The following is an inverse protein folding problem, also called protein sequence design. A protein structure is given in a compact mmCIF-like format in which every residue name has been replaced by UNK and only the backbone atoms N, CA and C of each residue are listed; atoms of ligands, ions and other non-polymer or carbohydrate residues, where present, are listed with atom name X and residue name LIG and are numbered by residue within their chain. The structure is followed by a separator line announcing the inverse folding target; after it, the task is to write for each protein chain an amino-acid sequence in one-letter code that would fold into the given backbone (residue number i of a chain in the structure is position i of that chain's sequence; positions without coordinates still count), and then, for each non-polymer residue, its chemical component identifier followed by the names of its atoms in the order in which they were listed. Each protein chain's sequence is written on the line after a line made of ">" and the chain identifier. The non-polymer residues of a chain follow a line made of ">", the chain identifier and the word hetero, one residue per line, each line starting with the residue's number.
data_IF_403121023576
#
_entry.id   IF_403121023576
#
_cell.length_a   1.000
_cell.length_b   1.000
_cell.length_c   1.000
_cell.angle_alpha   90.00
_cell.angle_beta   90.00
_cell.angle_gamma   90.00
#
_symmetry.space_group_name_H-M   'P 1'
#
loop_
_entity.id
_entity.type
_entity.pdbx_description
1 polymer ?
#
# COMPACT_ATOMS: atom_id res chain seq x y z
N UNK A 1 63.74 47.04 -33.63
CA UNK A 1 62.50 46.23 -34.69
C UNK A 1 62.06 45.47 -33.04
N UNK A 2 60.48 45.84 -32.66
CA UNK A 2 59.77 45.37 -31.36
C UNK A 2 59.45 44.46 -32.62
N UNK A 3 59.40 42.93 -31.80
CA UNK A 3 58.53 41.52 -32.02
C UNK A 3 56.66 41.72 -31.61
N UNK A 4 56.17 41.42 -32.60
CA UNK A 4 54.89 41.96 -32.21
C UNK A 4 54.77 41.11 -31.45
N UNK A 5 54.30 41.06 -30.13
CA UNK A 5 53.88 40.49 -28.51
C UNK A 5 52.84 39.64 -29.27
N UNK A 6 52.88 38.26 -29.23
CA UNK A 6 51.81 37.33 -30.10
C UNK A 6 50.88 37.19 -28.91
N UNK A 7 49.84 38.08 -29.46
CA UNK A 7 48.59 38.58 -28.37
C UNK A 7 47.83 37.45 -28.52
N UNK A 8 47.56 36.39 -27.53
CA UNK A 8 46.39 35.72 -27.55
C UNK A 8 45.62 36.51 -27.58
N UNK A 9 44.04 36.12 -27.95
CA UNK A 9 42.71 36.60 -28.20
C UNK A 9 42.12 36.53 -26.69
N UNK A 10 41.61 38.03 -26.72
CA UNK A 10 41.17 37.90 -25.22
C UNK A 10 40.28 37.41 -24.62
N UNK A 11 39.53 36.24 -25.25
CA UNK A 11 38.63 35.35 -25.22
C UNK A 11 39.37 33.87 -24.29
N UNK A 12 40.60 33.75 -25.59
CA UNK A 12 41.28 32.86 -25.52
C UNK A 12 42.21 32.72 -23.80
N UNK A 13 42.50 33.91 -23.70
CA UNK A 13 43.62 34.10 -22.61
C UNK A 13 42.43 34.16 -21.36
N UNK A 14 41.17 34.80 -21.35
CA UNK A 14 39.92 34.26 -20.70
C UNK A 14 40.07 33.01 -19.77
N UNK A 15 40.17 32.41 -21.28
CA UNK A 15 39.87 30.86 -21.21
C UNK A 15 40.97 30.32 -20.31
N UNK A 16 42.53 30.52 -20.81
CA UNK A 16 43.02 29.73 -20.01
C UNK A 16 43.56 30.31 -18.55
N UNK A 17 43.00 31.52 -18.38
CA UNK A 17 43.27 31.83 -16.93
C UNK A 17 42.19 31.19 -16.08
N UNK A 18 40.98 31.24 -16.51
CA UNK A 18 39.89 30.12 -15.95
C UNK A 18 40.46 28.84 -15.41
N UNK A 19 41.06 28.44 -16.60
CA UNK A 19 41.29 26.76 -16.19
C UNK A 19 42.82 26.81 -15.28
N UNK A 20 43.67 27.76 -15.58
CA UNK A 20 44.92 27.76 -14.59
C UNK A 20 44.23 28.15 -12.94
N UNK A 21 42.94 28.68 -12.92
CA UNK A 21 42.47 28.87 -11.62
C UNK A 21 43.18 30.72 -11.14
N UNK A 22 43.60 31.17 -12.08
CA UNK A 22 44.34 32.38 -11.83
C UNK A 22 43.35 34.00 -11.34
N UNK A 23 42.03 33.68 -11.94
CA UNK A 23 41.07 34.83 -12.10
C UNK A 23 40.42 35.06 -10.85
N UNK A 24 40.59 36.18 -10.25
CA UNK A 24 39.61 36.78 -9.22
C UNK A 24 38.17 35.97 -9.31
N UNK A 25 37.67 36.01 -8.17
CA UNK A 25 36.17 35.28 -7.80
C UNK A 25 35.14 36.23 -8.59
N UNK A 26 34.87 37.54 -8.96
CA UNK A 26 34.26 37.80 -10.03
C UNK A 26 34.48 37.79 -11.25
N UNK A 27 35.33 37.27 -11.74
CA UNK A 27 35.79 37.00 -13.23
C UNK A 27 35.59 35.62 -13.29
N UNK A 28 35.73 35.34 -12.56
CA UNK A 28 35.20 33.44 -12.36
C UNK A 28 34.36 33.14 -12.57
N UNK A 29 32.93 33.78 -11.93
CA UNK A 29 32.09 33.60 -12.57
C UNK A 29 31.18 34.09 -12.95
N UNK A 30 31.89 35.16 -14.01
CA UNK A 30 31.29 35.68 -15.16
C UNK A 30 31.91 34.36 -16.37
N UNK A 31 32.85 34.06 -16.26
CA UNK A 31 33.57 33.18 -17.24
C UNK A 31 32.60 31.68 -16.87
N UNK A 32 32.56 31.17 -15.86
CA UNK A 32 31.04 29.85 -14.92
C UNK A 32 30.07 30.45 -16.24
N UNK A 33 29.01 31.81 -15.96
CA UNK A 33 28.20 31.86 -16.69
C UNK A 33 27.82 31.85 -18.41
N UNK A 34 29.35 32.29 -18.46
CA UNK A 34 30.02 32.00 -20.06
C UNK A 34 30.30 30.59 -20.59
N UNK A 35 30.36 29.71 -20.33
CA UNK A 35 30.77 28.33 -19.97
C UNK A 35 29.17 27.89 -20.30
N UNK A 36 28.40 27.80 -19.50
CA UNK A 36 26.70 27.60 -19.70
C UNK A 36 26.10 28.49 -20.34
N UNK A 37 26.50 29.83 -21.35
CA UNK A 37 25.23 30.55 -22.09
C UNK A 37 26.47 30.23 -23.80
N UNK A 38 27.72 30.41 -23.86
CA UNK A 38 28.40 30.41 -25.35
C UNK A 38 28.94 29.07 -25.42
N UNK A 39 28.35 28.19 -26.53
CA UNK A 39 29.53 27.02 -26.90
C UNK A 39 30.42 27.10 -27.04
N UNK A 40 31.06 28.16 -27.59
CA UNK A 40 32.50 28.72 -28.24
C UNK A 40 33.33 28.96 -27.65
N UNK A 41 32.84 29.41 -26.20
CA UNK A 41 33.46 30.03 -25.04
C UNK A 41 34.01 28.15 -24.01
N UNK A 42 32.70 27.30 -23.89
CA UNK A 42 32.65 26.45 -23.00
C UNK A 42 34.47 25.51 -24.49
N UNK A 43 33.80 24.89 -25.59
CA UNK A 43 35.00 24.76 -26.23
C UNK A 43 36.35 25.36 -26.25
N UNK A 44 36.52 26.56 -26.35
CA UNK A 44 37.95 26.77 -25.69
C UNK A 44 38.93 26.44 -24.47
N UNK A 45 37.68 26.62 -23.29
CA UNK A 45 38.07 26.09 -22.00
C UNK A 45 38.11 25.12 -21.94
N UNK A 46 37.59 23.58 -22.50
CA UNK A 46 37.61 22.38 -22.44
C UNK A 46 39.31 22.21 -23.52
N UNK A 47 39.61 22.59 -24.67
CA UNK A 47 41.06 23.13 -25.57
C UNK A 47 41.93 23.24 -24.82
N UNK A 48 41.63 24.17 -23.54
CA UNK A 48 43.09 24.44 -22.29
C UNK A 48 42.96 23.04 -21.62
N UNK A 49 42.03 23.11 -20.67
CA UNK A 49 41.55 21.71 -19.69
C UNK A 49 42.49 20.42 -20.50
N UNK A 50 42.38 20.06 -22.33
CA UNK A 50 42.84 19.09 -22.50
C UNK A 50 44.15 19.28 -22.83
N UNK A 51 44.33 20.40 -23.05
CA UNK A 51 45.93 21.16 -23.25
C UNK A 51 47.02 20.56 -21.92
N UNK A 52 46.54 21.21 -20.32
CA UNK A 52 47.02 21.16 -19.64
C UNK A 52 46.81 20.21 -18.70
N UNK A 53 45.81 18.75 -19.05
CA UNK A 53 45.48 17.61 -18.56
C UNK A 53 47.07 16.56 -18.33
N UNK A 54 48.17 17.09 -19.02
CA UNK A 54 49.21 16.20 -19.28
C UNK A 54 49.92 16.45 -18.00
N UNK A 55 49.65 17.74 -17.38
CA UNK A 55 51.00 17.92 -16.51
C UNK A 55 50.23 17.40 -15.19
N UNK A 56 48.96 16.60 -15.09
CA UNK A 56 48.56 16.32 -14.05
C UNK A 56 49.15 14.98 -13.61
N UNK A 57 49.55 14.15 -14.65
CA UNK A 57 50.68 13.19 -14.50
C UNK A 57 52.56 13.01 -14.04
N UNK A 58 52.46 14.51 -13.94
CA UNK A 58 53.81 14.64 -13.31
C UNK A 58 54.22 14.53 -11.55
N UNK A 59 52.65 14.88 -10.96
CA UNK A 59 52.42 14.47 -9.13
C UNK A 59 52.16 12.96 -8.67
N UNK A 60 53.13 12.86 -8.04
CA UNK A 60 53.19 11.62 -7.19
C UNK A 60 51.58 11.44 -6.69
N UNK A 61 50.58 10.56 -6.71
CA UNK A 61 49.09 10.29 -5.82
C UNK A 61 49.29 10.25 -4.42
N UNK A 62 48.69 11.33 -3.89
CA UNK A 62 48.72 10.72 -2.19
C UNK A 62 47.59 10.33 -2.72
N UNK A 63 47.34 9.63 -0.93
CA UNK A 63 46.67 9.12 -0.19
C UNK A 63 45.74 10.48 0.30
N UNK A 64 44.22 10.54 -0.06
CA UNK A 64 43.60 10.96 1.45
C UNK A 64 43.31 10.61 2.66
N UNK A 65 42.88 11.13 3.95
CA UNK A 65 42.39 10.46 4.93
C UNK A 65 41.22 9.95 4.39
N UNK A 66 41.15 8.71 5.40
CA UNK A 66 39.90 7.28 4.84
C UNK A 66 38.62 8.30 4.63
N UNK A 67 38.64 8.95 5.63
CA UNK A 67 37.10 9.51 5.61
C UNK A 67 36.62 10.94 5.24
N UNK A 68 37.68 10.77 4.54
CA UNK A 68 37.97 12.49 3.61
C UNK A 68 35.87 12.04 2.69
N UNK A 69 36.25 11.36 1.81
CA UNK A 69 35.17 10.77 0.92
C UNK A 69 33.69 10.37 1.50
N UNK A 70 34.18 9.79 3.10
CA UNK A 70 32.49 9.56 3.68
C UNK A 70 31.85 11.09 4.24
N UNK A 71 32.81 11.91 4.20
CA UNK A 71 32.27 13.40 4.93
C UNK A 71 32.30 14.39 4.01
N UNK A 72 32.58 14.00 2.41
CA UNK A 72 32.21 14.98 1.57
C UNK A 72 30.54 14.37 0.95
N UNK A 73 30.96 12.99 0.74
CA UNK A 73 29.25 12.76 0.47
C UNK A 73 28.57 12.67 1.22
N UNK A 74 28.48 12.99 2.90
CA UNK A 74 27.45 13.48 3.79
C UNK A 74 27.27 14.73 3.12
N UNK A 75 28.26 15.53 3.25
CA UNK A 75 28.32 16.78 2.78
C UNK A 75 27.06 17.13 1.96
N UNK A 76 27.61 16.96 0.61
CA UNK A 76 27.03 16.93 -0.85
C UNK A 76 25.86 16.69 -0.98
N UNK A 77 25.54 15.55 -0.76
CA UNK A 77 24.59 14.54 -0.66
C UNK A 77 23.80 14.27 0.84
N UNK A 78 23.24 15.32 1.52
CA UNK A 78 23.01 15.09 2.73
C UNK A 78 21.46 14.18 2.59
N UNK A 79 21.87 13.39 3.45
CA UNK A 79 20.77 12.36 3.08
C UNK A 79 19.49 13.35 3.67
N UNK A 80 18.17 13.33 2.72
CA UNK A 80 17.01 14.37 3.36
C UNK A 80 16.61 14.21 4.52
N UNK A 81 16.93 14.28 5.53
CA UNK A 81 16.86 14.13 6.85
C UNK A 81 15.24 14.43 6.34
N UNK A 82 14.83 13.07 6.49
CA UNK A 82 12.84 12.86 6.71
C UNK A 82 12.58 13.05 8.32
N UNK A 83 12.78 14.41 8.65
CA UNK A 83 12.42 15.22 9.48
C UNK A 83 11.56 14.46 9.57
N UNK A 84 10.39 13.81 10.60
CA UNK A 84 9.13 13.14 10.32
C UNK A 84 8.16 14.25 10.54
N UNK A 85 7.95 15.21 9.70
CA UNK A 85 7.13 16.55 9.51
C UNK A 85 5.75 15.88 10.42
N UNK A 86 5.37 16.60 11.43
CA UNK A 86 4.52 15.86 11.92
C UNK A 86 3.20 16.15 11.46
N UNK A 87 3.37 16.23 10.38
CA UNK A 87 2.21 16.13 9.24
C UNK A 87 2.72 15.01 8.24
N UNK A 88 3.54 14.15 8.09
CA UNK A 88 3.72 13.31 7.87
C UNK A 88 3.09 11.73 7.52
N UNK A 89 2.46 11.89 9.01
CA UNK A 89 1.01 10.86 8.99
C UNK A 89 0.11 11.07 8.28
N UNK A 90 -0.23 11.77 7.91
CA UNK A 90 -1.32 12.90 7.18
C UNK A 90 -0.71 12.07 5.35
N UNK A 91 -0.04 12.12 4.93
CA UNK A 91 0.41 11.90 3.64
C UNK A 91 1.44 10.62 3.30
N UNK A 92 1.92 10.08 4.72
CA UNK A 92 2.56 8.56 4.37
C UNK A 92 1.50 7.36 4.44
N UNK A 93 0.23 8.24 4.48
CA UNK A 93 -0.93 7.61 3.88
C UNK A 93 -1.38 6.83 2.30
N UNK A 94 -0.37 7.29 1.75
CA UNK A 94 -0.51 6.65 0.33
C UNK A 94 0.41 6.09 -0.60
N UNK A 95 1.45 6.10 0.00
CA UNK A 95 2.13 4.78 -0.47
C UNK A 95 2.84 3.67 0.88
N UNK A 96 3.21 4.02 2.19
CA UNK A 96 2.64 3.10 2.84
C UNK A 96 0.97 2.08 3.88
N UNK A 97 0.08 3.05 2.92
CA UNK A 97 -1.03 2.26 2.51
C UNK A 97 -1.21 1.07 1.82
N UNK A 98 0.02 0.54 1.14
CA UNK A 98 0.35 -0.60 0.69
C UNK A 98 1.20 -1.46 1.57
N UNK A 99 2.38 -1.03 1.68
CA UNK A 99 3.29 -1.68 2.83
C UNK A 99 3.17 -1.91 4.12
N UNK A 100 2.34 -0.66 5.03
CA UNK A 100 2.11 -0.82 6.30
C UNK A 100 0.64 -1.34 6.39
N UNK A 101 -0.60 -1.32 5.65
CA UNK A 101 -1.29 -1.97 5.64
C UNK A 101 -0.89 -3.63 5.30
N UNK A 102 0.05 -3.92 4.40
CA UNK A 102 0.92 -5.56 4.07
C UNK A 102 1.12 -5.57 5.75
N UNK A 103 1.93 -4.81 6.39
CA UNK A 103 2.98 -5.08 7.81
C UNK A 103 1.60 -5.20 8.58
N UNK A 104 0.78 -4.24 8.61
CA UNK A 104 -0.35 -4.49 9.75
C UNK A 104 -1.41 -5.68 9.68
N UNK A 105 -1.40 -5.77 8.26
CA UNK A 105 -2.33 -7.57 8.17
C UNK A 105 -1.43 -8.59 8.77
N UNK A 106 -0.23 -8.47 8.33
CA UNK A 106 0.95 -9.45 9.14
C UNK A 106 1.23 -9.07 11.01
N UNK A 107 1.05 -8.18 11.36
CA UNK A 107 1.40 -8.25 12.45
C UNK A 107 -0.10 -7.60 13.45
N UNK A 108 -0.94 -6.98 13.05
CA UNK A 108 -2.57 -7.35 13.87
C UNK A 108 -2.23 -8.76 14.59
N UNK A 109 -2.85 -9.04 15.11
CA UNK A 109 -3.41 -10.41 15.55
C UNK A 109 -4.17 -11.15 14.59
N UNK A 110 -3.84 -11.36 13.71
CA UNK A 110 -4.98 -11.79 12.78
C UNK A 110 -6.09 -12.25 13.75
N UNK A 111 -7.16 -10.91 13.50
CA UNK A 111 -8.61 -11.30 13.77
C UNK A 111 -8.85 -12.59 13.31
N UNK A 112 -9.07 -13.43 14.10
CA UNK A 112 -9.10 -15.33 14.14
C UNK A 112 -9.84 -15.38 13.11
N UNK A 113 -9.32 -16.11 11.94
CA UNK A 113 -9.93 -16.02 10.42
C UNK A 113 -11.87 -16.28 11.16
N UNK A 114 -12.31 -15.26 10.77
CA UNK A 114 -13.96 -15.43 10.78
C UNK A 114 -14.24 -16.98 10.22
N UNK A 115 -14.07 -17.67 10.77
CA UNK A 115 -13.83 -19.28 10.32
C UNK A 115 -15.12 -19.22 9.43
N UNK A 116 -15.16 -19.05 7.74
CA UNK A 116 -16.28 -19.50 7.04
C UNK A 116 -16.92 -20.46 7.72
N UNK A 117 -17.24 -20.83 8.25
CA UNK A 117 -18.36 -21.83 8.23
C UNK A 117 -18.79 -22.64 7.27
N UNK A 118 -18.37 -23.18 6.35
CA UNK A 118 -18.71 -23.39 4.54
C UNK A 118 -19.73 -24.59 5.22
N UNK A 119 -21.19 -23.96 5.38
CA UNK A 119 -22.05 -25.26 5.29
C UNK A 119 -22.47 -25.16 3.65
N UNK A 120 -22.16 -26.35 3.61
CA UNK A 120 -22.79 -27.13 1.89
C UNK A 120 -22.99 -28.34 2.40
N UNK A 121 -24.41 -28.00 1.57
CA UNK A 121 -25.33 -29.30 1.54
C UNK A 121 -26.43 -29.28 0.43
N UNK A 122 -26.49 -30.04 -0.73
CA UNK A 122 -27.47 -30.07 -1.91
C UNK A 122 -28.86 -30.68 -1.14
N UNK A 123 -29.89 -29.96 -1.65
CA UNK A 123 -30.96 -30.92 -1.59
C UNK A 123 -32.07 -30.46 -2.91
N UNK A 124 -32.08 -31.06 -3.43
CA UNK A 124 -33.26 -31.50 -4.33
C UNK A 124 -32.87 -30.98 -6.00
N UNK A 125 -31.82 -31.06 -6.52
CA UNK A 125 -31.36 -30.71 -8.05
C UNK A 125 -30.82 -29.38 -7.67
N UNK A 126 -30.86 -28.69 -6.71
CA UNK A 126 -29.99 -27.32 -6.97
C UNK A 126 -28.83 -26.64 -5.46
N UNK A 127 -27.85 -26.11 -5.33
CA UNK A 127 -27.32 -26.10 -4.44
C UNK A 127 -27.07 -25.08 -4.04
N UNK A 128 -28.04 -25.14 -2.73
CA UNK A 128 -28.29 -23.74 -1.71
C UNK A 128 -26.82 -23.63 -1.01
N UNK A 129 -26.16 -22.60 -1.06
CA UNK A 129 -24.36 -21.97 0.08
C UNK A 129 -24.76 -21.62 0.74
N UNK A 130 -25.07 -21.21 2.00
CA UNK A 130 -25.01 -20.28 3.10
C UNK A 130 -23.75 -19.81 3.82
N UNK A 131 -23.25 -18.88 4.08
CA UNK A 131 -22.05 -18.65 5.15
C UNK A 131 -22.75 -17.41 6.15
N UNK A 132 -22.44 -18.01 7.40
CA UNK A 132 -23.00 -18.14 8.31
C UNK A 132 -21.51 -17.43 9.02
N UNK A 133 -21.94 -16.07 10.09
CA UNK A 133 -20.71 -15.47 11.05
C UNK A 133 -20.98 -14.93 12.10
N UNK A 134 -20.44 -15.18 13.36
CA UNK A 134 -21.16 -14.44 14.79
C UNK A 134 -20.05 -13.37 15.41
N UNK A 135 -20.59 -12.35 15.21
CA UNK A 135 -19.62 -11.56 16.20
C UNK A 135 -19.44 -11.55 17.45
N UNK A 136 -18.89 -12.20 18.55
CA UNK A 136 -20.04 -12.37 19.84
C UNK A 136 -19.00 -10.98 20.78
N UNK A 137 -18.61 -10.05 20.27
CA UNK A 137 -17.77 -8.39 20.58
C UNK A 137 -18.92 -7.43 19.97
N UNK A 138 -19.20 -7.34 18.98
CA UNK A 138 -20.11 -7.15 18.35
C UNK A 138 -21.74 -7.24 18.67
N UNK A 139 -21.94 -8.82 18.97
CA UNK A 139 -23.18 -9.20 18.87
C UNK A 139 -23.46 -9.09 18.31
N UNK A 140 -23.41 -9.47 16.81
CA UNK A 140 -24.46 -9.54 15.98
C UNK A 140 -23.91 -11.10 15.00
N UNK A 141 -24.80 -11.50 14.10
CA UNK A 141 -25.14 -12.59 13.41
C UNK A 141 -25.25 -11.89 11.99
N UNK A 142 -24.42 -12.25 10.67
CA UNK A 142 -24.32 -12.35 9.68
C UNK A 142 -24.44 -13.21 8.76
N UNK A 143 -25.40 -13.48 8.13
CA UNK A 143 -25.64 -14.39 7.26
C UNK A 143 -26.07 -14.37 5.78
N UNK A 144 -24.95 -14.65 4.79
CA UNK A 144 -25.27 -14.24 3.61
C UNK A 144 -25.48 -15.79 2.42
N UNK A 145 -25.73 -15.34 1.19
CA UNK A 145 -26.18 -16.45 0.10
C UNK A 145 -25.05 -16.42 -0.36
N UNK A 146 -23.94 -17.45 -0.62
CA UNK A 146 -23.15 -17.49 -1.32
C UNK A 146 -22.83 -18.34 -2.61
N UNK A 147 -24.18 -18.94 -2.89
CA UNK A 147 -24.26 -19.68 -4.06
C UNK A 147 -25.67 -20.32 -3.90
N UNK A 148 -25.81 -20.66 -5.19
CA UNK A 148 -27.45 -21.34 -5.41
C UNK A 148 -28.64 -20.51 -5.69
N UNK A 149 -29.65 -20.57 -6.08
CA UNK A 149 -30.81 -19.98 -6.51
C UNK A 149 -31.33 -19.00 -5.60
N UNK A 150 -31.99 -18.15 -6.21
CA UNK A 150 -32.90 -17.14 -5.26
C UNK A 150 -34.15 -17.54 -4.65
N UNK A 151 -34.53 -17.54 -3.58
CA UNK A 151 -36.21 -18.49 -3.23
C UNK A 151 -37.14 -18.36 -4.41
N UNK A 152 -37.85 -18.95 -4.49
CA UNK A 152 -38.71 -19.15 -5.66
C UNK A 152 -40.10 -18.08 -5.16
N UNK A 153 -40.58 -17.12 -6.42
CA UNK A 153 -42.00 -16.72 -6.46
C UNK A 153 -42.39 -16.98 -5.53
N UNK A 154 -42.91 -15.83 -4.60
CA UNK A 154 -43.95 -16.08 -3.09
C UNK A 154 -43.13 -17.08 -1.75
N UNK A 155 -41.68 -17.18 -1.86
CA UNK A 155 -40.95 -17.82 -0.77
C UNK A 155 -39.74 -17.22 -0.58
N UNK A 156 -39.55 -16.85 0.22
CA UNK A 156 -38.35 -16.34 1.51
C UNK A 156 -37.71 -17.32 2.03
N UNK A 157 -36.40 -17.53 2.06
CA UNK A 157 -35.34 -18.35 3.06
C UNK A 157 -35.53 -17.73 4.28
N UNK A 158 -35.84 -18.46 5.75
CA UNK A 158 -35.84 -18.10 6.61
C UNK A 158 -34.40 -18.65 7.67
N UNK A 159 -34.03 -18.12 8.41
CA UNK A 159 -32.84 -18.15 9.46
C UNK A 159 -33.63 -18.33 10.46
N UNK A 160 -32.92 -19.76 11.54
CA UNK A 160 -33.51 -19.76 12.54
C UNK A 160 -32.34 -20.30 13.97
N UNK A 161 -32.12 -19.96 15.19
CA UNK A 161 -30.86 -20.06 15.89
C UNK A 161 -32.01 -21.71 17.01
N UNK A 162 -31.43 -22.15 16.50
CA UNK A 162 -31.84 -23.85 17.31
C UNK A 162 -31.05 -24.28 18.63
N UNK A 163 -31.12 -23.32 19.79
CA UNK A 163 -30.21 -24.05 20.69
C UNK A 163 -30.52 -25.68 21.60
N UNK A 164 -29.47 -26.23 21.73
CA UNK A 164 -29.12 -27.80 21.98
C UNK A 164 -31.02 -27.64 23.10
N UNK A 165 -31.58 -29.04 22.51
CA UNK A 165 -32.51 -29.55 23.22
C UNK A 165 -34.12 -28.08 23.31
N UNK A 166 -33.48 -27.07 22.66
CA UNK A 166 -34.92 -26.16 22.54
C UNK A 166 -35.78 -25.75 21.18
N UNK A 167 -36.78 -25.36 21.02
CA UNK A 167 -37.25 -25.02 20.01
C UNK A 167 -36.64 -23.79 18.93
N UNK A 168 -36.49 -24.04 17.77
CA UNK A 168 -36.11 -23.02 16.67
C UNK A 168 -36.66 -22.03 17.50
N UNK A 169 -35.41 -20.31 17.41
CA UNK A 169 -36.07 -19.21 17.03
C UNK A 169 -35.80 -18.72 15.66
N UNK A 170 -36.64 -17.51 15.36
CA UNK A 170 -36.35 -17.19 13.93
C UNK A 170 -35.92 -15.81 14.16
N UNK A 171 -34.93 -16.02 13.63
CA UNK A 171 -34.20 -14.63 13.38
C UNK A 171 -34.03 -13.84 12.28
N UNK A 172 -34.66 -14.36 11.21
CA UNK A 172 -34.92 -13.16 10.14
C UNK A 172 -35.12 -13.55 9.09
N UNK A 173 -35.60 -13.06 7.62
CA UNK A 173 -35.45 -13.35 6.70
C UNK A 173 -34.18 -13.45 5.65
N UNK A 174 -33.30 -14.00 4.86
CA UNK A 174 -32.41 -14.09 4.34
C UNK A 174 -32.58 -13.86 2.51
N UNK A 175 -32.81 -12.66 2.06
CA UNK A 175 -32.54 -12.37 1.01
C UNK A 175 -31.25 -12.27 -0.24
N UNK A 176 -31.46 -11.85 -1.05
CA UNK A 176 -30.07 -11.60 -2.04
C UNK A 176 -29.11 -10.72 -1.11
N UNK A 177 -29.53 -10.01 -0.09
CA UNK A 177 -28.47 -9.00 0.36
C UNK A 177 -28.20 -9.71 1.79
N UNK A 178 -26.70 -9.40 2.60
CA UNK A 178 -26.89 -10.00 3.45
C UNK A 178 -27.56 -9.49 5.12
N UNK A 179 -28.54 -10.73 5.44
CA UNK A 179 -28.62 -10.52 6.47
C UNK A 179 -27.83 -10.90 8.34
N UNK A 180 -27.95 -9.17 8.67
CA UNK A 180 -27.06 -8.95 10.03
C UNK A 180 -28.27 -8.47 10.85
N UNK A 181 -28.54 -9.04 12.60
CA UNK A 181 -29.07 -9.19 12.95
C UNK A 181 -28.08 -9.34 13.96
N UNK A 182 -28.76 -8.40 15.62
CA UNK A 182 -28.87 -8.39 16.81
C UNK A 182 -28.67 -9.81 17.60
N UNK A 183 -27.71 -10.54 18.07
CA UNK A 183 -27.84 -11.71 18.48
C UNK A 183 -26.59 -11.26 19.50
N UNK A 184 -27.39 -11.16 20.89
CA UNK A 184 -26.71 -10.86 22.16
C UNK A 184 -25.33 -12.15 22.46
N UNK A 185 -25.82 -13.50 22.57
CA UNK A 185 -24.94 -14.53 22.78
C UNK A 185 -25.73 -15.55 21.54
N UNK A 186 -24.40 -16.56 21.01
CA UNK A 186 -25.01 -17.87 20.53
C UNK A 186 -24.96 -18.76 21.73
N UNK A 187 -25.77 -19.81 21.99
CA UNK A 187 -25.72 -20.55 23.11
C UNK A 187 -24.80 -21.43 22.46
N UNK A 188 -23.94 -22.36 23.63
CA UNK A 188 -23.01 -23.46 22.33
C UNK A 188 -23.52 -24.66 22.58
N UNK A 189 -23.20 -25.50 21.02
CA UNK A 189 -23.80 -26.44 20.22
C UNK A 189 -25.13 -25.85 19.27
N UNK A 190 -25.83 -25.07 19.62
CA UNK A 190 -26.92 -24.28 18.92
C UNK A 190 -26.13 -24.35 17.63
N UNK A 191 -27.61 -24.83 17.05
CA UNK A 191 -28.00 -25.21 15.36
C UNK A 191 -28.53 -24.30 14.63
N UNK A 192 -27.63 -23.20 13.53
CA UNK A 192 -28.10 -22.27 12.76
C UNK A 192 -28.96 -23.52 11.57
N UNK A 193 -30.24 -22.80 11.23
CA UNK A 193 -30.95 -24.15 9.79
C UNK A 193 -31.54 -22.64 9.36
N UNK A 194 -31.62 -23.08 7.98
CA UNK A 194 -32.66 -22.42 6.97
C UNK A 194 -33.58 -23.09 6.29
N UNK A 195 -35.07 -22.50 6.57
CA UNK A 195 -36.17 -23.13 5.75
C UNK A 195 -36.39 -22.32 4.61
N UNK A 196 -37.47 -23.31 3.58
CA UNK A 196 -38.10 -22.33 2.67
C UNK A 196 -39.51 -22.02 3.05
N UNK A 197 -40.02 -20.72 3.02
CA UNK A 197 -41.08 -20.39 3.53
C UNK A 197 -42.10 -19.68 3.09
N UNK A 198 -42.87 -19.36 3.12
CA UNK A 198 -44.05 -18.65 2.53
C UNK A 198 -43.01 -17.11 2.43
N UNK A 199 -43.81 -16.26 1.43
CA UNK A 199 -43.41 -14.83 1.55
C UNK A 199 -43.38 -14.06 2.40
N UNK A 200 -42.80 -13.45 3.52
CA UNK A 200 -42.53 -13.16 5.05
C UNK A 200 -42.32 -14.13 5.80
N UNK A 201 -41.89 -15.47 5.38
CA UNK A 201 -41.50 -16.27 6.67
C UNK A 201 -43.01 -17.04 7.47
N UNK A 202 -42.47 -18.02 8.42
CA UNK A 202 -43.15 -18.39 9.29
C UNK A 202 -44.35 -17.62 9.87
N UNK A 203 -45.39 -17.42 9.52
CA UNK A 203 -46.55 -17.44 10.33
C UNK A 203 -47.00 -17.77 11.67
N UNK A 204 -46.08 -18.80 11.76
CA UNK A 204 -46.56 -19.81 13.60
C UNK A 204 -45.46 -19.86 14.20
N UNK A 205 -44.16 -18.93 13.57
CA UNK A 205 -42.70 -18.68 14.77
C UNK A 205 -42.18 -20.59 14.92
N UNK A 206 -42.82 -21.12 13.90
CA UNK A 206 -41.94 -22.58 13.75
C UNK A 206 -41.56 -22.95 12.36
N UNK A 207 -40.96 -23.45 11.82
CA UNK A 207 -40.13 -23.93 10.60
C UNK A 207 -41.48 -25.03 10.11
N UNK A 208 -41.98 -24.91 8.77
CA UNK A 208 -43.16 -24.87 8.17
C UNK A 208 -42.65 -25.86 6.63
N UNK A 209 -41.33 -24.87 5.97
CA UNK A 209 -40.98 -25.19 5.07
C UNK A 209 -39.99 -26.41 5.22
N UNK A 210 -39.85 -26.85 3.74
CA UNK A 210 -38.12 -27.65 4.04
C UNK A 210 -36.83 -27.15 4.54
N UNK A 211 -36.63 -28.13 5.36
CA UNK A 211 -35.23 -27.53 5.81
C UNK A 211 -33.84 -27.97 4.87
N UNK A 212 -33.13 -26.71 4.42
CA UNK A 212 -32.84 -26.75 3.17
C UNK A 212 -30.84 -26.64 4.09
N UNK A 213 -30.80 -26.27 4.90
CA UNK A 213 -29.08 -25.69 5.72
C UNK A 213 -29.65 -26.07 6.85
N UNK A 214 -28.31 -27.13 7.32
CA UNK A 214 -28.42 -27.01 9.25
C UNK A 214 -26.68 -26.82 9.66
N UNK A 215 -26.16 -26.19 10.29
CA UNK A 215 -25.12 -25.86 10.62
C UNK A 215 -24.86 -25.71 11.91
N UNK A 216 -23.62 -26.28 13.02
CA UNK A 216 -23.52 -25.91 14.42
C UNK A 216 -22.77 -25.02 14.51
N UNK A 217 -22.21 -24.06 14.85
CA UNK A 217 -21.72 -22.58 15.12
C UNK A 217 -20.98 -23.58 16.54
N UNK A 218 -19.50 -24.00 15.92
CA UNK A 218 -18.34 -23.71 16.78
C UNK A 218 -17.51 -22.30 16.91
N UNK A 219 -18.08 -21.95 18.29
CA UNK A 219 -16.83 -20.87 18.78
C UNK A 219 -15.91 -21.45 19.01
N UNK A 220 -14.29 -21.19 18.73
CA UNK A 220 -13.19 -21.42 18.20
C UNK A 220 -12.11 -20.93 19.57
#
# INVERSE_FOLDING_TARGET
>A
MTEPADHMPEREALAAEYVLGTLPLPDRLAAEALIDSDPAFAALVLAWQNRLAPLDGEFAPVEPPAELYQRLERRLFPAKSHSPRRLGWLFGALSGLAVAVLAAIVLLPALPPIAPITATLTGEGQALTMSASYDSRAGELTVTRTGGPAAETGKDYELWVIPEGQAPISVGIVRDAALTVPLAALPPGATLAITLEAEGGSPTGAPQGPLLVAAIISEK
#
